data_IF_622828862195
#
_entry.id   IF_622828862195
#
_cell.length_a   1.000
_cell.length_b   1.000
_cell.length_c   1.000
_cell.angle_alpha   90.00
_cell.angle_beta   90.00
_cell.angle_gamma   90.00
#
_symmetry.space_group_name_H-M   'P 1'
#
loop_
_entity.id
_entity.type
_entity.pdbx_description
1 polymer ?
#
# COMPACT_ATOMS: atom_id res chain seq x y z
N UNK A 1 -17.71 -21.22 -6.69
CA UNK A 1 -17.43 -19.91 -7.23
C UNK A 1 -18.21 -18.73 -7.25
N UNK A 2 -18.34 -17.46 -6.93
CA UNK A 2 -18.90 -16.69 -7.61
C UNK A 2 -18.37 -16.24 -8.82
N UNK A 3 -19.14 -15.87 -9.74
CA UNK A 3 -18.85 -15.43 -11.28
C UNK A 3 -18.95 -13.43 -11.02
N UNK A 4 -18.21 -13.13 -10.86
CA UNK A 4 -17.84 -11.47 -11.02
C UNK A 4 -18.71 -11.19 -11.89
N UNK A 5 -19.37 -10.05 -12.11
CA UNK A 5 -20.39 -9.47 -12.87
C UNK A 5 -19.76 -8.70 -13.97
N UNK A 6 -20.45 -8.91 -15.55
CA UNK A 6 -19.04 -8.52 -16.37
C UNK A 6 -19.28 -7.31 -16.19
N UNK A 7 -19.78 -6.23 -15.73
CA UNK A 7 -20.06 -4.58 -15.41
C UNK A 7 -19.48 -4.47 -14.48
N UNK A 8 -18.65 -3.41 -14.18
CA UNK A 8 -18.49 -2.73 -12.81
C UNK A 8 -19.82 -2.05 -11.96
N UNK A 9 -19.46 -2.58 -10.67
CA UNK A 9 -20.50 -1.45 -10.08
C UNK A 9 -20.09 -0.32 -9.54
N UNK A 10 -20.91 0.99 -10.24
CA UNK A 10 -20.70 2.30 -9.89
C UNK A 10 -19.24 2.40 -8.61
N UNK A 11 -19.37 1.53 -7.91
CA UNK A 11 -18.56 1.56 -6.58
C UNK A 11 -17.09 1.24 -7.23
N UNK A 12 -17.06 -0.09 -7.82
CA UNK A 12 -15.73 -0.73 -8.64
C UNK A 12 -15.56 0.29 -9.97
N UNK A 13 -16.11 1.46 -10.49
CA UNK A 13 -15.86 2.48 -11.36
C UNK A 13 -15.04 3.61 -10.53
N UNK A 14 -15.86 3.80 -9.66
CA UNK A 14 -15.44 4.77 -8.34
C UNK A 14 -13.82 4.49 -7.98
N UNK A 15 -13.20 3.23 -7.87
CA UNK A 15 -12.15 2.64 -7.27
C UNK A 15 -11.17 2.63 -8.23
N UNK A 16 -11.49 2.32 -9.77
CA UNK A 16 -10.57 2.31 -10.82
C UNK A 16 -10.47 3.86 -11.35
N UNK A 17 -11.58 4.57 -11.08
CA UNK A 17 -11.22 6.09 -11.43
C UNK A 17 -9.80 6.67 -10.64
N UNK A 18 -10.13 6.77 -9.00
CA UNK A 18 -9.57 6.59 -8.74
C UNK A 18 -7.60 6.32 -8.72
N UNK A 19 -7.94 5.00 -8.65
CA UNK A 19 -6.56 3.74 -9.49
C UNK A 19 -5.89 4.36 -10.17
N UNK A 20 -6.31 4.54 -11.54
CA UNK A 20 -5.94 4.89 -12.52
C UNK A 20 -5.64 6.74 -12.63
N UNK A 21 -5.99 7.76 -12.21
CA UNK A 21 -6.01 9.03 -11.57
C UNK A 21 -4.44 8.80 -10.77
N UNK A 22 -4.67 8.48 -9.70
CA UNK A 22 -3.75 8.50 -9.26
C UNK A 22 -1.90 7.69 -9.47
N UNK A 23 -2.22 6.97 -10.45
CA UNK A 23 -0.85 6.10 -11.12
C UNK A 23 -0.42 7.09 -12.20
N UNK A 24 -1.56 7.88 -13.06
CA UNK A 24 -1.17 8.61 -14.09
C UNK A 24 -0.60 10.05 -13.49
N UNK A 25 -1.26 10.38 -12.03
CA UNK A 25 -0.26 11.33 -11.38
C UNK A 25 1.30 11.71 -10.98
N UNK A 26 1.19 9.80 -10.42
CA UNK A 26 2.61 9.65 -9.98
C UNK A 26 3.82 9.32 -11.09
N UNK A 27 3.45 8.85 -12.02
CA UNK A 27 3.88 8.88 -13.92
C UNK A 27 4.07 10.45 -13.93
N UNK A 28 3.22 11.33 -13.99
CA UNK A 28 3.95 12.36 -14.22
C UNK A 28 4.24 13.46 -13.54
N UNK A 29 3.88 13.29 -12.34
CA UNK A 29 4.60 14.26 -11.12
C UNK A 29 5.64 13.72 -10.30
N UNK A 30 5.49 12.57 -9.75
CA UNK A 30 5.93 11.75 -9.07
C UNK A 30 5.05 12.02 -7.42
N UNK A 31 4.11 12.45 -7.55
CA UNK A 31 3.06 12.35 -6.47
C UNK A 31 1.73 11.68 -7.02
N UNK A 32 1.20 11.05 -6.40
CA UNK A 32 -0.16 10.12 -6.62
C UNK A 32 -0.95 11.39 -6.60
N UNK A 33 -1.23 12.57 -5.57
CA UNK A 33 -2.31 13.58 -5.47
C UNK A 33 -1.87 14.62 -5.58
N UNK A 34 -0.99 15.16 -6.42
CA UNK A 34 -0.52 16.58 -6.63
C UNK A 34 -1.71 17.55 -5.97
N UNK A 35 -2.44 17.53 -6.33
CA UNK A 35 -3.47 18.35 -6.09
C UNK A 35 -4.88 17.87 -5.60
N UNK A 36 -5.81 17.86 -4.60
CA UNK A 36 -7.08 17.45 -3.99
C UNK A 36 -8.11 18.00 -4.44
N UNK A 37 -8.84 17.10 -5.39
CA UNK A 37 -9.80 17.15 -5.96
C UNK A 37 -10.76 16.19 -5.59
N UNK A 38 -12.30 16.27 -5.98
CA UNK A 38 -13.43 15.93 -5.54
C UNK A 38 -13.10 14.13 -5.75
N UNK A 39 -12.87 13.61 -6.53
CA UNK A 39 -12.01 12.31 -6.51
C UNK A 39 -11.35 11.49 -6.01
N UNK A 40 -9.87 12.85 -5.38
CA UNK A 40 -9.11 12.45 -4.61
C UNK A 40 -8.63 13.38 -3.55
N UNK A 41 -9.83 13.28 -2.28
CA UNK A 41 -9.91 14.54 -1.07
C UNK A 41 -8.96 14.37 -0.42
N UNK A 42 -8.04 13.03 -0.64
CA UNK A 42 -6.94 13.01 0.38
C UNK A 42 -5.75 12.86 -0.07
N UNK A 43 -4.85 14.01 0.53
CA UNK A 43 -3.38 13.97 0.15
C UNK A 43 -2.65 12.32 0.33
N UNK A 44 -2.24 12.36 -0.69
CA UNK A 44 -1.17 10.78 -0.26
C UNK A 44 0.03 11.23 0.34
N UNK A 45 0.12 11.08 1.44
CA UNK A 45 1.87 11.35 2.46
C UNK A 45 2.57 10.25 2.36
N UNK A 46 3.71 10.69 1.86
CA UNK A 46 5.01 9.54 1.75
C UNK A 46 5.17 8.96 2.79
N UNK A 47 5.72 7.60 2.69
CA UNK A 47 6.23 7.12 4.28
C UNK A 47 7.85 8.21 4.04
N UNK A 48 7.84 8.13 5.47
CA UNK A 48 9.04 8.23 6.37
C UNK A 48 9.52 7.19 7.21
N UNK A 49 10.93 7.45 7.58
CA UNK A 49 11.57 6.56 8.81
C UNK A 49 10.69 6.42 10.13
N UNK A 50 10.37 7.27 10.65
CA UNK A 50 9.94 7.90 11.74
C UNK A 50 8.12 7.59 11.48
N UNK A 51 7.66 7.40 9.91
CA UNK A 51 5.84 7.47 10.23
C UNK A 51 5.59 6.53 8.34
N UNK A 52 5.60 5.34 9.13
CA UNK A 52 4.90 4.23 7.75
C UNK A 52 3.56 4.58 7.75
N UNK A 53 3.00 5.95 6.99
CA UNK A 53 1.77 6.16 6.15
C UNK A 53 1.39 5.10 5.10
N UNK A 54 0.15 5.13 5.06
CA UNK A 54 -0.29 4.93 3.88
C UNK A 54 -1.46 5.02 3.53
N UNK A 55 -2.29 5.26 2.47
CA UNK A 55 -3.48 5.40 1.80
C UNK A 55 -4.09 4.13 1.57
N UNK A 56 -5.32 4.21 2.52
CA UNK A 56 -6.76 3.10 2.39
C UNK A 56 -7.44 3.51 1.06
N UNK A 57 -7.14 2.71 0.05
CA UNK A 57 -7.66 3.22 -0.98
C UNK A 57 -9.24 2.03 -0.76
N UNK A 58 -10.44 3.02 -0.76
CA UNK A 58 -11.83 2.88 -0.48
C UNK A 58 -12.38 3.52 -1.55
N UNK A 59 -14.01 3.51 -0.94
CA UNK A 59 -15.31 4.44 -1.62
C UNK A 59 -14.49 6.04 -0.43
N UNK A 60 -14.42 5.90 0.59
CA UNK A 60 -13.67 6.47 0.93
C UNK A 60 -12.33 6.85 1.60
N UNK A 61 -11.78 7.57 1.20
CA UNK A 61 -10.18 7.65 1.27
C UNK A 61 -9.29 8.16 2.66
N UNK A 62 -9.07 7.21 3.67
CA UNK A 62 -8.31 7.74 4.55
C UNK A 62 -6.61 7.81 4.66
N UNK A 63 -6.28 8.10 5.48
CA UNK A 63 -4.46 7.87 5.66
C UNK A 63 -4.45 7.94 6.98
N UNK A 64 -3.56 6.36 6.78
CA UNK A 64 -3.43 5.77 8.13
C UNK A 64 -2.10 5.38 7.75
N UNK A 65 -1.79 4.62 9.69
CA UNK A 65 0.00 4.39 9.51
C UNK A 65 0.62 3.04 9.87
N UNK A 66 1.01 2.37 9.72
CA UNK A 66 2.15 1.14 9.81
C UNK A 66 1.05 -0.24 10.05
N UNK A 67 0.82 0.07 8.05
CA UNK A 67 0.01 -0.96 7.94
C UNK A 67 0.39 -2.31 8.10
N UNK A 68 -0.44 -3.45 8.79
CA UNK A 68 0.06 -4.46 9.28
C UNK A 68 0.96 -4.84 10.04
N UNK A 69 1.06 -4.07 10.88
CA UNK A 69 2.39 -4.12 12.04
C UNK A 69 2.63 -5.02 12.69
N UNK A 70 1.66 -5.94 13.34
CA UNK A 70 1.47 -7.23 13.76
C UNK A 70 2.04 -8.12 13.72
N UNK A 71 1.71 -8.36 11.94
CA UNK A 71 2.31 -9.74 11.17
C UNK A 71 3.39 -9.06 10.53
N UNK A 72 3.72 -7.75 10.45
CA UNK A 72 5.49 -7.33 10.10
C UNK A 72 6.47 -7.68 11.49
N UNK A 73 5.84 -7.54 12.64
CA UNK A 73 6.70 -8.01 13.65
C UNK A 73 6.65 -9.32 14.16
N UNK A 74 5.60 -9.84 13.40
CA UNK A 74 5.66 -11.55 13.72
C UNK A 74 6.94 -12.36 13.26
N UNK A 75 6.42 -11.90 11.52
CA UNK A 75 7.91 -12.06 10.37
C UNK A 75 9.30 -11.95 10.66
N UNK A 76 9.37 -9.88 11.49
CA UNK A 76 10.56 -10.09 11.56
C UNK A 76 11.29 -10.90 12.66
N UNK A 77 10.67 -10.76 13.90
CA UNK A 77 11.14 -11.71 14.84
C UNK A 77 11.18 -13.39 14.50
N UNK A 78 10.40 -13.65 13.92
CA UNK A 78 10.21 -15.21 13.31
C UNK A 78 11.66 -15.29 12.68
N UNK A 79 12.24 -14.45 11.24
CA UNK A 79 13.29 -14.85 10.41
C UNK A 79 14.48 -14.34 11.22
N UNK A 80 14.29 -13.05 12.41
CA UNK A 80 15.36 -12.54 13.33
C UNK A 80 16.09 -14.24 14.29
N UNK A 81 15.09 -15.03 14.89
CA UNK A 81 14.98 -16.27 15.75
C UNK A 81 15.48 -17.39 14.90
N UNK A 82 15.81 -17.34 13.42
CA UNK A 82 15.09 -18.86 12.66
C UNK A 82 16.66 -18.33 11.61
N UNK A 83 17.31 -17.18 12.15
CA UNK A 83 18.30 -17.32 10.46
C UNK A 83 18.98 -18.56 10.25
N UNK A 84 19.65 -19.10 11.22
CA UNK A 84 20.49 -20.41 10.91
C UNK A 84 19.82 -21.70 9.99
N UNK A 85 18.21 -21.41 10.14
CA UNK A 85 17.41 -22.44 9.53
C UNK A 85 16.71 -22.44 7.85
N UNK A 86 17.53 -20.99 7.52
CA UNK A 86 17.33 -20.69 6.27
C UNK A 86 18.37 -21.09 5.43
N UNK A 87 17.74 -21.96 4.23
CA UNK A 87 18.74 -22.34 3.07
C UNK A 87 18.66 -21.36 2.30
N UNK A 88 20.90 -21.62 2.91
CA UNK A 88 21.27 -20.22 2.07
C UNK A 88 22.06 -19.34 2.65
N UNK A 89 21.67 -19.35 4.55
CA UNK A 89 22.29 -18.49 4.89
C UNK A 89 23.93 -19.02 4.90
N UNK A 90 24.58 -18.13 4.85
CA UNK A 90 26.17 -18.55 5.13
C UNK A 90 26.65 -17.56 6.34
N UNK A 91 27.10 -18.29 7.51
CA UNK A 91 27.58 -17.03 8.32
C UNK A 91 28.55 -16.69 8.17
N UNK A 92 28.69 -15.36 7.13
CA UNK A 92 29.53 -14.48 6.71
C UNK A 92 29.65 -13.21 7.52
N UNK A 93 30.13 -13.61 8.99
CA UNK A 93 30.87 -13.15 10.30
C UNK A 93 32.21 -12.84 9.71
N UNK A 94 32.63 -11.57 9.34
CA UNK A 94 33.80 -11.37 9.58
C UNK A 94 34.08 -10.24 10.29
#
# INVERSE_FOLDING_TARGET
>A
MAVLPETPTPEDQAIIDKMTTMWTNFVKYGDPTPETTELLPVKWIPITEDTLNYLEIDIEQTLKKRAIQERIAFWDLYYKMNKQHIKGYRNTEL
#
